data_IF_175013962273
#
_entry.id   IF_175013962273
#
_cell.length_a   1.000
_cell.length_b   1.000
_cell.length_c   1.000
_cell.angle_alpha   90.00
_cell.angle_beta   90.00
_cell.angle_gamma   90.00
#
_symmetry.space_group_name_H-M   'P 1'
#
loop_
_entity.id
_entity.type
_entity.pdbx_description
1 polymer ?
#
# COMPACT_ATOMS: atom_id res chain seq x y z
N UNK A 1 -9.82 16.59 -17.68
CA UNK A 1 -8.80 15.59 -17.21
C UNK A 1 -8.51 15.57 -16.02
N UNK A 2 -8.95 14.31 -15.42
CA UNK A 2 -8.82 13.82 -14.53
C UNK A 2 -7.54 13.55 -13.83
N UNK A 3 -7.07 14.67 -12.91
CA UNK A 3 -5.59 14.41 -12.30
C UNK A 3 -5.67 13.73 -11.66
N UNK A 4 -5.13 12.28 -11.61
CA UNK A 4 -4.90 11.54 -10.91
C UNK A 4 -3.46 11.73 -10.11
N UNK A 5 -4.46 12.53 -8.57
CA UNK A 5 -3.73 12.77 -7.18
C UNK A 5 -2.31 11.41 -6.96
N UNK A 6 -1.61 11.64 -7.26
CA UNK A 6 -0.44 9.85 -6.92
C UNK A 6 -0.17 10.69 -5.27
N UNK A 7 -0.81 10.28 -4.49
CA UNK A 7 -0.56 10.66 -2.87
C UNK A 7 1.11 10.67 -2.76
N UNK A 8 1.66 11.47 -2.23
CA UNK A 8 2.98 11.65 -2.06
C UNK A 8 3.82 10.95 -1.42
N UNK A 9 3.17 9.52 -0.89
CA UNK A 9 4.24 8.67 0.17
C UNK A 9 4.19 7.25 -0.48
N UNK A 10 5.10 6.82 -0.41
CA UNK A 10 5.78 5.76 -0.90
C UNK A 10 5.57 4.55 0.43
N UNK A 11 4.96 3.35 0.12
CA UNK A 11 4.85 2.09 0.47
C UNK A 11 6.02 1.50 0.17
N UNK A 12 6.91 0.69 1.57
CA UNK A 12 7.52 -0.06 1.41
C UNK A 12 7.38 -1.11 2.27
N UNK A 13 6.98 -2.68 1.87
CA UNK A 13 7.11 -4.08 2.69
C UNK A 13 8.65 -3.80 3.71
N UNK A 14 8.13 -4.18 4.82
CA UNK A 14 9.38 -3.98 5.93
C UNK A 14 10.23 -5.58 5.76
N UNK A 15 9.48 -6.40 5.03
CA UNK A 15 9.56 -7.59 5.26
C UNK A 15 10.96 -8.12 4.55
N UNK A 16 10.76 -7.38 3.36
CA UNK A 16 11.39 -8.00 1.92
C UNK A 16 12.18 -6.41 1.25
N UNK A 17 11.53 -5.31 1.61
CA UNK A 17 11.89 -4.07 1.02
C UNK A 17 11.58 -3.63 -0.32
N UNK A 18 10.89 -4.59 -0.88
CA UNK A 18 9.70 -3.93 -1.95
C UNK A 18 9.03 -2.78 -1.54
N UNK A 19 9.01 -2.22 -2.66
CA UNK A 19 8.44 -1.00 -3.17
C UNK A 19 6.94 -1.75 -3.90
N UNK A 20 6.64 -2.70 -4.26
CA UNK A 20 5.44 -3.39 -5.25
C UNK A 20 4.96 -3.69 -3.89
N UNK A 21 4.01 -2.45 -3.75
CA UNK A 21 2.78 -2.43 -2.38
C UNK A 21 1.50 -2.15 -2.99
N UNK A 22 0.32 -3.20 -2.83
CA UNK A 22 -0.79 -2.40 -3.56
C UNK A 22 -1.10 -2.18 -1.93
N UNK A 23 -2.35 -0.63 -2.22
CA UNK A 23 -3.37 -0.55 -1.32
C UNK A 23 -4.63 -1.24 -1.34
N UNK A 24 -5.53 -1.40 -0.56
CA UNK A 24 -6.50 -1.76 -1.12
C UNK A 24 -7.70 -1.68 -0.12
N UNK A 25 -8.83 -1.40 0.42
CA UNK A 25 -9.63 -0.98 1.40
C UNK A 25 -9.43 0.49 1.74
N UNK A 26 -10.59 0.97 1.38
CA UNK A 26 -10.69 2.84 2.20
C UNK A 26 -11.62 2.69 2.71
N UNK A 27 -11.91 2.21 3.93
CA UNK A 27 -12.63 2.90 5.21
C UNK A 27 -11.51 3.59 5.71
N UNK A 28 -12.53 4.83 6.69
CA UNK A 28 -11.73 5.74 7.59
C UNK A 28 -11.10 5.49 8.13
N UNK A 29 -10.95 3.99 8.60
CA UNK A 29 -9.79 3.76 9.97
C UNK A 29 -9.11 2.55 9.18
N UNK A 30 -8.89 1.78 7.97
CA UNK A 30 -7.88 0.41 7.99
C UNK A 30 -7.96 1.09 6.66
N UNK A 31 -6.88 0.64 6.26
CA UNK A 31 -5.97 0.55 5.02
C UNK A 31 -5.56 -0.88 4.71
N UNK A 32 -5.74 -2.03 3.92
CA UNK A 32 -5.17 -3.12 3.90
C UNK A 32 -3.69 -2.84 2.87
N UNK A 33 -2.76 -3.27 2.98
CA UNK A 33 -1.95 -3.54 2.13
C UNK A 33 -0.94 -5.10 1.97
N UNK A 34 -0.87 -5.18 0.57
CA UNK A 34 -0.47 -6.17 -0.19
C UNK A 34 0.80 -6.05 -0.29
N UNK A 35 2.08 -6.88 -0.07
CA UNK A 35 3.58 -6.58 -0.66
C UNK A 35 3.51 -8.27 -1.97
N UNK A 36 3.35 -7.59 -3.54
CA UNK A 36 3.46 -8.60 -4.12
C UNK A 36 4.63 -9.05 -4.43
N UNK A 37 5.98 -9.26 -4.02
CA UNK A 37 7.06 -9.75 -3.91
C UNK A 37 6.93 -10.60 -3.25
N UNK A 38 6.66 -10.38 -1.65
CA UNK A 38 6.99 -11.23 -0.83
C UNK A 38 5.64 -12.06 -0.24
N UNK A 39 4.54 -11.66 -0.73
CA UNK A 39 3.16 -12.17 -0.76
C UNK A 39 2.31 -11.70 0.89
N UNK A 40 3.01 -10.72 1.43
CA UNK A 40 2.71 -10.64 2.49
C UNK A 40 1.61 -9.42 2.63
N UNK A 41 0.78 -9.64 3.40
CA UNK A 41 -0.58 -8.57 4.10
C UNK A 41 -0.60 -8.17 5.26
N UNK A 42 -0.42 -6.90 5.85
CA UNK A 42 -0.94 -6.11 6.21
C UNK A 42 -1.87 -4.70 6.36
N UNK A 43 -2.30 -4.86 7.48
CA UNK A 43 -3.48 -3.54 7.78
C UNK A 43 -2.05 -2.02 8.60
N UNK A 44 -2.03 -1.31 7.75
CA UNK A 44 -1.64 0.19 7.61
C UNK A 44 -2.89 1.08 8.59
N UNK A 45 -2.40 1.24 10.05
CA UNK A 45 -3.01 1.92 11.06
C UNK A 45 -2.46 3.17 10.39
#
# INVERSE_FOLDING_TARGET
>A
MNKKISPKFTVICNDCGSKDVELYGSTTYEVHAHCNNCGISDVVE
#
